data_IF_716828788904
#
_entry.id   IF_716828788904
#
_cell.length_a   1.000
_cell.length_b   1.000
_cell.length_c   1.000
_cell.angle_alpha   90.00
_cell.angle_beta   90.00
_cell.angle_gamma   90.00
#
_symmetry.space_group_name_H-M   'P 1'
#
loop_
_entity.id
_entity.type
_entity.pdbx_description
1 polymer ?
#
# COMPACT_ATOMS: atom_id res chain seq x y z
N UNK A 1 17.04 15.34 -9.19
CA UNK A 1 16.63 14.05 -9.54
C UNK A 1 15.31 14.16 -9.50
N UNK A 2 14.97 13.46 -11.29
CA UNK A 2 13.67 14.20 -11.63
C UNK A 2 12.89 12.54 -11.66
N UNK A 3 11.78 12.13 -10.83
CA UNK A 3 11.12 11.46 -10.77
C UNK A 3 10.03 11.28 -11.61
N UNK A 4 10.01 10.63 -12.89
CA UNK A 4 8.67 10.04 -13.54
C UNK A 4 8.02 8.74 -12.79
N UNK A 5 6.32 9.41 -12.77
CA UNK A 5 5.51 8.08 -12.36
C UNK A 5 4.96 7.58 -13.56
N UNK A 6 5.18 6.33 -13.84
CA UNK A 6 4.05 5.73 -15.19
C UNK A 6 3.41 4.69 -15.28
N UNK A 7 2.54 4.62 -13.69
CA UNK A 7 1.59 3.66 -13.87
C UNK A 7 0.87 3.93 -12.12
N UNK A 8 -0.13 3.74 -12.02
CA UNK A 8 -0.80 3.62 -10.30
C UNK A 8 -2.01 2.99 -11.12
N UNK A 9 -2.16 1.58 -10.07
CA UNK A 9 -3.39 0.84 -10.31
C UNK A 9 -3.97 0.50 -8.73
N UNK A 10 -5.02 -0.17 -8.00
CA UNK A 10 -5.36 -1.19 -7.62
C UNK A 10 -4.97 -2.34 -7.60
N UNK A 11 -4.05 -2.87 -6.45
CA UNK A 11 -3.68 -4.25 -6.75
C UNK A 11 -4.54 -4.91 -5.28
N UNK A 12 -5.21 -6.11 -6.01
CA UNK A 12 -6.14 -6.83 -5.17
C UNK A 12 -5.71 -8.25 -4.74
N UNK A 13 -6.32 -8.91 -3.40
CA UNK A 13 -6.10 -10.08 -3.25
C UNK A 13 -6.28 -11.14 -4.38
N UNK A 14 -5.10 -11.90 -4.36
CA UNK A 14 -5.17 -12.99 -5.63
C UNK A 14 -5.62 -14.45 -5.13
N UNK A 15 -7.24 -14.45 -4.94
CA UNK A 15 -7.27 -15.88 -4.23
C UNK A 15 -7.65 -17.22 -5.35
N UNK A 16 -6.61 -18.32 -4.88
CA UNK A 16 -6.81 -19.35 -5.69
C UNK A 16 -8.33 -19.71 -6.34
N UNK A 17 -8.23 -20.65 -6.83
CA UNK A 17 -10.07 -21.34 -7.16
C UNK A 17 -10.34 -21.52 -6.12
N UNK A 18 -11.67 -20.92 -5.90
CA UNK A 18 -12.64 -21.54 -4.33
C UNK A 18 -12.08 -21.21 -3.28
N UNK A 19 -10.57 -20.14 -3.40
CA UNK A 19 -10.41 -19.52 -1.97
C UNK A 19 -10.69 -18.05 -1.78
N UNK A 20 -12.41 -17.77 -2.32
CA UNK A 20 -12.93 -16.37 -2.15
C UNK A 20 -13.18 -16.43 -0.61
N UNK A 21 -13.01 -15.37 -0.11
CA UNK A 21 -14.35 -15.04 0.98
C UNK A 21 -15.61 -15.34 0.47
N UNK A 22 -16.50 -15.69 0.92
CA UNK A 22 -17.96 -15.85 0.85
C UNK A 22 -18.57 -14.26 1.38
N UNK A 23 -17.68 -13.48 1.43
CA UNK A 23 -18.57 -12.26 1.26
C UNK A 23 -17.27 -11.49 1.24
N UNK A 24 -17.22 -9.84 0.65
CA UNK A 24 -16.54 -8.70 0.54
C UNK A 24 -17.29 -7.89 1.43
N UNK A 25 -17.96 -8.50 2.60
CA UNK A 25 -18.74 -8.21 3.31
C UNK A 25 -17.78 -7.73 4.80
N UNK A 26 -17.00 -8.35 5.35
CA UNK A 26 -16.53 -8.95 6.26
C UNK A 26 -15.99 -7.53 6.84
N UNK A 27 -16.12 -7.22 8.15
CA UNK A 27 -15.73 -6.14 8.73
C UNK A 27 -15.21 -6.27 9.91
N UNK A 28 -13.71 -5.46 10.07
CA UNK A 28 -12.76 -5.34 11.16
C UNK A 28 -13.06 -3.98 11.99
N UNK A 29 -13.56 -4.44 13.21
CA UNK A 29 -13.95 -3.00 14.14
C UNK A 29 -12.58 -2.95 14.61
N UNK A 30 -12.08 -1.23 14.73
CA UNK A 30 -11.16 -0.86 15.53
C UNK A 30 -10.85 -0.96 16.89
N UNK A 31 -10.37 -2.10 17.54
CA UNK A 31 -10.04 -1.75 18.86
C UNK A 31 -10.13 -0.21 19.64
N UNK A 32 -10.12 -0.32 21.42
CA UNK A 32 -9.48 1.09 21.62
C UNK A 32 -8.21 1.44 21.48
N UNK A 33 -7.18 0.71 21.14
CA UNK A 33 -5.55 0.93 20.69
C UNK A 33 -5.80 1.19 19.57
N UNK A 34 -6.35 0.87 18.77
CA UNK A 34 -6.30 1.24 17.14
C UNK A 34 -7.08 2.78 17.22
N UNK A 35 -7.95 3.59 18.02
CA UNK A 35 -8.20 4.53 18.20
C UNK A 35 -7.38 5.53 19.25
N UNK A 36 -6.94 5.05 20.12
CA UNK A 36 -5.87 6.05 20.85
C UNK A 36 -4.48 6.37 19.79
N UNK A 37 -4.43 5.94 18.35
CA UNK A 37 -3.17 5.65 17.81
C UNK A 37 -3.07 7.43 16.74
N UNK A 38 -2.30 7.80 16.05
CA UNK A 38 -2.51 8.22 15.15
C UNK A 38 -3.43 7.97 14.21
N UNK A 39 -4.05 9.05 13.65
CA UNK A 39 -5.00 8.63 12.27
C UNK A 39 -4.75 9.30 11.13
N UNK A 40 -3.63 8.68 10.89
CA UNK A 40 -2.68 9.22 10.00
C UNK A 40 -1.67 8.57 9.04
N UNK A 41 -1.57 8.63 7.85
CA UNK A 41 -0.60 7.62 6.95
C UNK A 41 0.87 8.00 7.57
N UNK A 42 1.44 7.14 7.40
CA UNK A 42 3.13 7.17 8.07
C UNK A 42 3.59 6.19 7.06
N UNK A 43 4.47 6.95 6.37
CA UNK A 43 5.40 6.57 4.92
C UNK A 43 6.85 5.97 5.28
N UNK A 44 7.20 5.22 4.71
CA UNK A 44 8.96 4.63 4.61
C UNK A 44 9.56 4.52 3.09
N UNK A 45 11.13 4.75 3.14
CA UNK A 45 11.60 4.13 2.14
C UNK A 45 12.64 3.84 2.15
N UNK A 46 12.31 2.31 1.37
CA UNK A 46 13.58 1.08 1.20
C UNK A 46 14.32 1.26 -0.10
N UNK A 47 15.68 0.95 0.22
CA UNK A 47 16.24 1.09 -0.97
C UNK A 47 17.63 -0.27 -1.67
N UNK A 48 17.52 -0.49 -2.44
CA UNK A 48 17.91 -1.56 -2.50
C UNK A 48 19.05 -1.73 -3.88
N UNK A 49 20.47 -2.46 -3.48
CA UNK A 49 21.05 -2.42 -5.09
C UNK A 49 20.57 -4.04 -5.68
N UNK A 50 21.10 -3.46 -7.47
CA UNK A 50 20.60 -3.90 -8.37
C UNK A 50 21.64 -5.58 -7.99
N UNK A 51 21.09 -6.95 -8.72
CA UNK A 51 19.30 -6.63 -9.44
C UNK A 51 18.34 -6.63 -8.07
N UNK A 52 17.20 -6.03 -8.71
CA UNK A 52 16.25 -6.61 -7.93
C UNK A 52 15.13 -6.89 -9.02
N UNK A 53 14.49 -7.59 -8.32
CA UNK A 53 12.85 -7.97 -8.84
C UNK A 53 12.03 -7.30 -9.77
N UNK A 54 12.13 -7.67 -11.10
CA UNK A 54 10.93 -6.59 -12.31
C UNK A 54 9.29 -6.58 -11.26
N UNK A 55 9.31 -5.24 -12.04
CA UNK A 55 7.55 -4.68 -11.31
C UNK A 55 6.47 -5.94 -11.21
N UNK A 56 6.30 -6.66 -12.28
CA UNK A 56 5.27 -7.73 -12.17
C UNK A 56 5.36 -8.78 -10.85
N UNK A 57 6.84 -9.18 -10.35
CA UNK A 57 7.02 -10.30 -9.59
C UNK A 57 6.47 -9.18 -8.21
N UNK A 58 6.87 -7.93 -8.66
CA UNK A 58 6.59 -7.24 -6.65
C UNK A 58 4.99 -7.01 -6.70
N UNK A 59 4.48 -6.89 -7.57
CA UNK A 59 3.38 -6.77 -8.01
C UNK A 59 2.43 -8.30 -7.80
N UNK A 60 2.63 -9.20 -8.11
CA UNK A 60 2.03 -10.58 -8.00
C UNK A 60 2.67 -10.89 -6.32
N UNK A 61 3.46 -10.97 -5.64
CA UNK A 61 3.99 -10.43 -4.70
C UNK A 61 2.79 -10.17 -3.78
N UNK A 62 2.62 -8.72 -4.18
CA UNK A 62 1.93 -7.84 -3.05
C UNK A 62 0.09 -9.03 -2.89
N UNK A 63 -0.31 -9.03 -4.14
CA UNK A 63 -1.78 -9.67 -4.78
C UNK A 63 -1.52 -11.28 -3.84
N UNK A 64 -0.86 -11.88 -3.77
CA UNK A 64 -0.54 -12.83 -2.67
C UNK A 64 -1.19 -12.45 -1.21
N UNK A 65 0.40 -11.58 -0.88
CA UNK A 65 0.41 -11.04 0.27
C UNK A 65 -1.03 -10.70 0.72
N UNK A 66 -1.54 -9.65 0.16
CA UNK A 66 -3.23 -9.43 0.35
C UNK A 66 -4.15 -10.08 0.41
N UNK A 67 -3.93 -11.89 0.66
CA UNK A 67 -4.84 -12.73 0.68
C UNK A 67 -4.71 -12.52 2.71
N UNK A 68 -3.11 -12.43 3.18
CA UNK A 68 -3.42 -12.80 4.82
C UNK A 68 -3.30 -11.64 5.19
N UNK A 69 -3.69 -10.21 4.50
CA UNK A 69 -3.62 -8.66 4.62
C UNK A 69 -4.91 -7.95 3.78
N UNK A 70 -6.07 -8.38 4.25
CA UNK A 70 -7.04 -8.06 3.32
C UNK A 70 -7.40 -6.51 3.75
N UNK A 71 -7.01 -6.13 5.35
CA UNK A 71 -7.16 -4.87 5.68
C UNK A 71 -6.60 -3.77 5.10
N UNK A 72 -5.29 -4.28 4.40
CA UNK A 72 -4.58 -3.06 3.40
C UNK A 72 -5.18 -2.97 1.78
N UNK A 73 -6.23 -4.11 1.94
CA UNK A 73 -6.93 -3.83 0.28
C UNK A 73 -8.50 -3.41 0.89
N UNK A 74 -8.91 -3.37 1.82
CA UNK A 74 -9.74 -3.14 2.57
C UNK A 74 -10.04 -1.21 2.55
N UNK A 75 -11.16 -0.94 3.35
CA UNK A 75 -11.17 0.98 3.62
C UNK A 75 -11.65 1.24 4.87
N UNK A 76 -11.34 2.46 5.26
CA UNK A 76 -11.51 2.71 6.47
C UNK A 76 -13.18 3.10 6.30
N UNK A 77 -14.12 2.69 7.26
CA UNK A 77 -15.39 2.72 7.57
C UNK A 77 -16.06 2.77 8.63
N UNK A 78 -17.41 2.47 8.83
CA UNK A 78 -18.52 1.92 10.14
C UNK A 78 -18.68 0.62 9.88
N UNK A 79 -18.97 -0.18 11.54
CA UNK A 79 -19.82 -1.14 11.18
C UNK A 79 -20.93 -1.34 11.45
N UNK A 80 -21.78 -1.51 11.37
CA UNK A 80 -23.61 -1.76 11.47
C UNK A 80 -24.24 -1.09 12.96
N UNK A 81 -22.92 -1.01 13.65
CA UNK A 81 -23.39 0.01 15.03
C UNK A 81 -22.92 1.21 14.93
N UNK A 82 -22.40 1.68 13.92
CA UNK A 82 -21.75 2.92 13.75
C UNK A 82 -20.05 3.04 14.25
N UNK A 83 -19.64 2.22 14.75
CA UNK A 83 -18.32 2.39 15.12
C UNK A 83 -17.04 2.85 14.14
N UNK A 84 -15.77 3.15 14.07
CA UNK A 84 -14.99 2.68 13.35
C UNK A 84 -14.69 1.15 13.37
N UNK A 85 -14.48 1.04 11.48
CA UNK A 85 -14.15 -0.19 11.04
C UNK A 85 -12.86 -0.17 10.08
N UNK A 86 -12.19 -1.36 9.60
CA UNK A 86 -12.30 -1.84 8.67
C UNK A 86 -12.92 -2.63 7.94
N UNK A 87 -13.01 -1.95 6.46
CA UNK A 87 -14.44 -2.53 5.55
C UNK A 87 -13.43 -3.72 4.66
N UNK A 88 -13.31 -4.70 4.78
CA UNK A 88 -12.66 -6.20 4.00
C UNK A 88 -13.20 -6.31 2.29
N UNK A 89 -13.64 -5.13 1.87
CA UNK A 89 -14.46 -4.77 0.27
C UNK A 89 -13.24 -5.22 -0.60
N UNK A 90 -12.23 -5.65 -0.34
CA UNK A 90 -10.74 -5.81 -1.61
C UNK A 90 -10.89 -4.52 -2.41
N UNK A 91 -11.11 -3.36 -1.89
CA UNK A 91 -10.67 -2.38 -2.83
C UNK A 91 -9.89 -1.99 -3.14
N UNK A 92 -8.81 -2.75 -3.07
CA UNK A 92 -7.24 -3.31 -2.92
C UNK A 92 -6.00 -2.36 -3.34
N UNK A 93 -4.73 -2.28 -2.87
CA UNK A 93 -4.02 -1.65 -2.20
C UNK A 93 -3.49 -0.93 -3.48
N UNK A 94 -3.35 0.75 -3.41
CA UNK A 94 -2.25 1.35 -4.20
C UNK A 94 -1.01 0.81 -5.11
N UNK A 95 -0.38 0.84 -6.30
CA UNK A 95 1.10 0.53 -6.43
C UNK A 95 1.04 1.02 -7.77
N UNK A 96 2.39 1.84 -6.93
CA UNK A 96 2.42 2.92 -8.17
C UNK A 96 4.08 2.66 -8.74
N UNK A 97 4.15 2.62 -9.97
CA UNK A 97 6.10 2.42 -10.55
C UNK A 97 6.27 4.11 -11.38
N UNK A 98 7.08 3.83 -10.95
CA UNK A 98 8.52 5.11 -11.54
C UNK A 98 9.52 4.69 -11.71
N UNK A 99 10.45 5.61 -12.51
CA UNK A 99 12.05 5.96 -12.64
C UNK A 99 12.04 7.39 -12.22
N UNK A 100 13.63 7.27 -11.70
CA UNK A 100 14.63 8.26 -11.64
C UNK A 100 15.63 8.41 -12.86
N UNK A 101 15.98 9.45 -13.46
CA UNK A 101 17.26 9.67 -14.27
C UNK A 101 18.42 10.02 -13.16
N UNK A 102 18.53 9.30 -12.58
CA UNK A 102 20.24 9.22 -11.60
C UNK A 102 20.28 8.09 -11.06
N UNK A 103 21.53 7.80 -10.99
CA UNK A 103 22.16 6.49 -10.26
C UNK A 103 21.18 6.88 -8.42
N UNK A 104 21.48 5.85 -7.76
CA UNK A 104 21.10 5.61 -6.26
C UNK A 104 22.09 5.88 -5.55
N UNK A 105 23.57 5.92 -5.93
CA UNK A 105 24.60 5.76 -5.18
C UNK A 105 24.79 7.45 -5.27
N UNK A 106 24.37 7.91 -6.31
CA UNK A 106 24.37 9.49 -6.48
C UNK A 106 24.14 10.42 -5.60
N UNK A 107 22.74 9.78 -5.19
CA UNK A 107 21.70 10.25 -3.91
C UNK A 107 21.87 10.18 -2.53
N UNK A 108 22.37 9.10 -2.45
CA UNK A 108 22.75 8.25 -1.24
C UNK A 108 24.40 9.22 -0.17
N UNK A 109 23.94 9.32 0.99
CA UNK A 109 22.74 9.08 1.87
C UNK A 109 21.49 9.68 1.42
N UNK A 110 20.57 8.98 1.41
CA UNK A 110 19.07 10.11 0.99
C UNK A 110 18.88 11.32 2.32
N UNK A 111 18.46 12.27 2.14
CA UNK A 111 18.30 13.52 3.01
C UNK A 111 16.74 13.92 2.55
N UNK A 112 16.31 14.33 3.62
CA UNK A 112 14.33 14.45 3.66
C UNK A 112 14.53 16.07 2.87
N UNK A 113 14.59 15.58 1.58
CA UNK A 113 14.32 16.89 0.52
C UNK A 113 13.30 16.77 0.21
N UNK A 114 12.42 18.05 -0.53
CA UNK A 114 11.27 17.87 -0.96
C UNK A 114 11.47 16.43 -2.52
N UNK A 115 12.55 16.62 -2.73
CA UNK A 115 12.05 15.49 -4.10
C UNK A 115 12.10 14.20 -3.72
N UNK A 116 12.72 13.82 -2.27
CA UNK A 116 12.68 12.82 -1.52
C UNK A 116 11.24 12.00 -0.61
N UNK A 117 10.75 13.79 -0.10
CA UNK A 117 9.44 13.60 0.58
C UNK A 117 8.26 13.41 -0.45
N UNK A 118 8.43 13.61 -1.60
CA UNK A 118 7.70 13.21 -2.79
C UNK A 118 7.47 11.79 -3.21
N UNK A 119 8.27 10.94 -2.66
CA UNK A 119 8.00 9.79 -3.08
C UNK A 119 7.39 9.07 -1.96
N UNK A 120 7.22 10.03 -1.17
CA UNK A 120 5.61 9.52 0.16
C UNK A 120 4.15 9.41 -0.69
N UNK A 121 3.65 8.66 -0.50
CA UNK A 121 2.31 8.81 -1.00
C UNK A 121 1.48 10.39 -0.66
N UNK A 122 0.49 10.56 -1.14
CA UNK A 122 -0.15 11.41 -0.90
C UNK A 122 -1.12 11.10 -0.24
N UNK A 123 -1.73 10.87 1.14
CA UNK A 123 -2.98 10.94 1.62
C UNK A 123 -4.36 10.98 1.27
N UNK A 124 -4.11 11.87 0.08
CA UNK A 124 -5.55 12.10 -0.78
C UNK A 124 -5.58 11.10 -2.11
N UNK A 125 -6.49 10.17 -2.02
CA UNK A 125 -7.33 9.61 -2.84
C UNK A 125 -8.72 10.73 -3.15
#
# INVERSE_FOLDING_TARGET
MKITVHSSKAVKPAYGPGEFPTTTGDVVPLKVFDKANFDTYISVIYAYRPPAPANAALEAGLAKALIEYREWAGRLGVDGDGNRAILLNDGGARFVEATADVTLDSVMPLKPTAEVLSLHPSGAD
#
